data_IF_707990366287
#
_entry.id   IF_707990366287
#
_cell.length_a   1.000
_cell.length_b   1.000
_cell.length_c   1.000
_cell.angle_alpha   90.00
_cell.angle_beta   90.00
_cell.angle_gamma   90.00
#
_symmetry.space_group_name_H-M   'P 1'
#
loop_
_entity.id
_entity.type
_entity.pdbx_description
1 polymer ?
#
# COMPACT_ATOMS: atom_id res chain seq x y z
N UNK A 1 3.35 -10.27 -11.58
CA UNK A 1 3.50 -11.54 -11.86
C UNK A 1 2.38 -12.13 -10.33
N UNK A 2 1.15 -12.44 -11.43
CA UNK A 2 -0.21 -13.16 -10.63
C UNK A 2 0.29 -14.87 -10.96
N UNK A 3 -0.27 -15.41 -9.68
CA UNK A 3 -0.12 -16.87 -10.27
C UNK A 3 0.87 -17.65 -10.71
N UNK A 4 1.71 -17.51 -10.17
CA UNK A 4 2.91 -17.88 -10.08
C UNK A 4 3.81 -19.08 -8.91
N UNK A 5 3.56 -20.58 -9.61
CA UNK A 5 3.67 -21.26 -8.76
C UNK A 5 5.35 -21.44 -8.01
N UNK A 6 5.90 -20.87 -8.96
CA UNK A 6 7.38 -21.22 -8.81
C UNK A 6 8.15 -19.88 -8.21
N UNK A 7 7.45 -18.63 -7.85
CA UNK A 7 7.76 -17.41 -7.16
C UNK A 7 7.84 -17.68 -5.47
N UNK A 8 8.89 -18.08 -5.43
CA UNK A 8 8.97 -17.66 -3.73
C UNK A 8 10.03 -16.94 -3.68
N UNK A 9 10.79 -16.77 -1.95
CA UNK A 9 11.19 -15.81 -1.42
C UNK A 9 12.66 -15.46 -2.23
N UNK A 10 13.33 -16.57 -2.71
CA UNK A 10 14.63 -16.14 -3.15
C UNK A 10 14.49 -15.85 -4.47
N UNK A 11 13.59 -16.33 -5.14
CA UNK A 11 13.12 -15.00 -6.61
C UNK A 11 12.77 -13.49 -6.01
N UNK A 12 12.06 -13.19 -5.15
CA UNK A 12 11.74 -12.27 -4.71
C UNK A 12 12.38 -11.35 -3.86
N UNK A 13 13.45 -12.05 -3.25
CA UNK A 13 14.89 -10.89 -2.78
C UNK A 13 15.59 -10.71 -3.90
N UNK A 14 15.69 -11.25 -4.95
CA UNK A 14 16.19 -10.95 -6.43
C UNK A 14 15.43 -10.04 -7.08
N UNK A 15 14.35 -9.86 -7.28
CA UNK A 15 13.60 -8.91 -7.45
C UNK A 15 13.53 -7.55 -6.36
N UNK A 16 13.64 -7.82 -4.96
CA UNK A 16 14.37 -6.59 -4.07
C UNK A 16 15.16 -5.51 -4.84
N UNK A 17 16.45 -6.11 -5.23
CA UNK A 17 16.97 -5.19 -6.19
C UNK A 17 17.20 -4.74 -7.47
N UNK A 18 16.07 -4.85 -8.04
CA UNK A 18 15.79 -4.03 -9.03
C UNK A 18 15.67 -2.71 -8.73
N UNK A 19 16.54 -1.73 -9.10
CA UNK A 19 16.60 -0.14 -8.96
C UNK A 19 15.02 -0.03 -9.93
N UNK A 20 14.33 0.75 -9.36
CA UNK A 20 13.30 1.45 -10.46
C UNK A 20 12.18 0.59 -10.47
N UNK A 21 12.03 -0.44 -9.96
CA UNK A 21 10.93 -1.07 -9.86
C UNK A 21 9.52 -0.02 -9.16
N UNK A 22 8.33 -0.14 -9.71
CA UNK A 22 7.44 0.91 -9.49
C UNK A 22 5.94 0.04 -9.29
N UNK A 23 6.03 -1.46 -9.97
CA UNK A 23 4.93 -1.96 -9.65
C UNK A 23 5.07 -3.12 -9.36
N UNK A 24 4.91 -4.21 -8.54
CA UNK A 24 4.56 -5.52 -8.30
C UNK A 24 3.30 -6.26 -7.51
N UNK A 25 3.24 -6.97 -8.20
CA UNK A 25 2.01 -8.09 -8.29
C UNK A 25 2.45 -8.98 -7.99
N UNK A 26 2.22 -9.88 -6.86
CA UNK A 26 2.35 -11.00 -6.17
C UNK A 26 1.70 -12.06 -5.66
N UNK A 27 0.17 -11.58 -6.43
CA UNK A 27 -0.85 -12.02 -5.93
C UNK A 27 -0.87 -13.51 -6.23
N UNK A 28 -1.72 -14.29 -5.48
CA UNK A 28 -2.17 -15.79 -6.03
C UNK A 28 -0.55 -16.58 -6.07
N UNK A 29 0.70 -16.12 -5.34
CA UNK A 29 1.68 -17.18 -5.41
C UNK A 29 1.73 -17.71 -4.15
N UNK A 30 1.74 -19.25 -3.89
CA UNK A 30 1.54 -19.86 -3.12
C UNK A 30 2.73 -20.36 -2.20
N UNK A 31 3.84 -19.87 -2.64
CA UNK A 31 5.28 -20.03 -1.76
C UNK A 31 5.48 -19.12 -1.03
N UNK A 32 5.52 -17.24 -1.44
CA UNK A 32 5.98 -16.46 -0.96
C UNK A 32 5.35 -16.27 0.25
N UNK A 33 6.23 -16.15 1.27
CA UNK A 33 6.04 -15.71 2.85
C UNK A 33 6.64 -14.36 3.48
N UNK A 34 6.03 -14.18 4.56
CA UNK A 34 6.55 -12.71 5.02
C UNK A 34 8.06 -12.22 4.94
N UNK A 35 8.97 -13.70 4.76
CA UNK A 35 10.41 -13.44 4.89
C UNK A 35 10.52 -12.44 3.40
N UNK A 36 10.29 -13.26 2.37
CA UNK A 36 10.01 -12.55 0.92
C UNK A 36 9.52 -11.61 0.55
N UNK A 37 8.50 -10.85 1.53
CA UNK A 37 7.76 -9.49 1.34
C UNK A 37 9.31 -8.33 2.18
N UNK A 38 9.51 -8.88 3.20
CA UNK A 38 10.50 -8.02 3.65
C UNK A 38 11.98 -7.91 3.13
N UNK A 39 11.95 -8.80 2.43
CA UNK A 39 12.86 -7.98 1.31
C UNK A 39 12.66 -7.03 0.20
N UNK A 40 11.23 -6.47 -0.07
CA UNK A 40 10.73 -5.48 -0.81
C UNK A 40 11.47 -3.71 -0.07
N UNK A 41 11.97 -4.36 1.25
CA UNK A 41 12.24 -2.66 1.77
C UNK A 41 13.35 -1.90 1.30
N UNK A 42 13.59 -2.49 0.23
CA UNK A 42 14.78 -2.07 -0.63
C UNK A 42 14.42 -1.29 -2.04
N UNK A 43 13.86 -1.44 -2.28
CA UNK A 43 13.19 -0.81 -3.51
C UNK A 43 12.27 0.60 -3.14
N UNK A 44 13.00 1.55 -2.57
CA UNK A 44 13.02 2.91 -2.68
C UNK A 44 11.65 3.73 -3.66
N UNK A 45 11.96 3.02 -4.83
CA UNK A 45 11.14 3.29 -6.27
C UNK A 45 9.74 2.69 -5.89
N UNK A 46 9.29 1.36 -5.76
CA UNK A 46 8.00 0.77 -5.39
C UNK A 46 6.99 1.78 -4.92
N UNK A 47 5.95 1.83 -5.88
CA UNK A 47 4.37 2.43 -5.66
C UNK A 47 3.24 1.37 -5.13
N UNK A 48 3.27 0.44 -5.89
CA UNK A 48 2.37 -0.35 -5.81
C UNK A 48 2.47 -1.94 -5.55
N UNK A 49 2.51 -2.47 -4.45
CA UNK A 49 2.84 -3.53 -4.51
C UNK A 49 0.64 -4.65 -4.08
N UNK A 50 0.77 -5.72 -4.91
CA UNK A 50 -0.41 -6.37 -4.62
C UNK A 50 -0.13 -7.78 -3.97
N UNK A 51 -1.01 -7.90 -2.89
CA UNK A 51 -0.36 -9.25 -1.76
C UNK A 51 -1.68 -10.73 -1.79
N UNK A 52 -3.13 -9.73 -2.63
CA UNK A 52 -4.56 -10.78 -2.32
C UNK A 52 -3.78 -12.50 -2.43
N UNK A 53 -4.59 -12.90 -1.84
CA UNK A 53 -4.60 -14.46 -2.22
C UNK A 53 -3.23 -15.56 -1.78
N UNK A 54 -2.13 -14.76 -1.30
CA UNK A 54 -0.79 -15.51 -0.59
C UNK A 54 -1.32 -15.90 0.59
N UNK A 55 -1.77 -17.41 0.58
CA UNK A 55 -1.86 -18.18 2.19
C UNK A 55 -0.85 -18.43 3.18
N UNK A 56 0.77 -18.50 2.61
CA UNK A 56 1.60 -18.73 3.17
C UNK A 56 2.83 -17.40 4.24
N UNK A 57 1.47 -16.18 4.19
CA UNK A 57 1.95 -15.60 4.35
C UNK A 57 1.64 -14.66 5.49
N UNK A 58 2.38 -15.13 6.70
CA UNK A 58 1.78 -14.78 8.57
C UNK A 58 1.92 -13.54 8.74
N UNK A 59 1.48 -12.91 9.28
CA UNK A 59 0.88 -11.92 9.77
C UNK A 59 0.77 -10.87 8.40
N UNK A 60 0.25 -10.97 7.92
CA UNK A 60 0.67 -10.45 6.44
C UNK A 60 0.37 -8.97 6.19
N UNK A 61 -0.87 -8.24 7.32
CA UNK A 61 -1.22 -7.00 7.98
C UNK A 61 -0.32 -6.56 8.39
N UNK A 62 0.41 -6.91 9.72
CA UNK A 62 1.70 -6.11 10.07
C UNK A 62 2.90 -6.29 9.06
N UNK A 63 3.54 -7.44 8.17
CA UNK A 63 4.40 -7.38 7.71
C UNK A 63 4.15 -5.76 6.04
N UNK A 64 2.81 -5.81 5.69
CA UNK A 64 2.66 -4.78 5.07
C UNK A 64 2.82 -3.31 5.55
N UNK A 65 1.93 -2.94 6.58
CA UNK A 65 2.49 -2.11 7.67
C UNK A 65 3.73 -1.55 7.86
N UNK A 66 4.13 -2.34 7.88
CA UNK A 66 5.85 -2.72 8.44
C UNK A 66 6.60 -1.93 6.79
N UNK A 67 6.39 -2.22 5.73
CA UNK A 67 6.86 -2.08 4.21
C UNK A 67 6.18 -0.48 3.85
N UNK A 68 4.97 -0.63 4.38
CA UNK A 68 4.73 1.21 4.21
C UNK A 68 4.97 1.76 5.21
N UNK A 69 5.40 1.97 6.08
CA UNK A 69 6.12 2.85 7.12
C UNK A 69 7.45 3.26 6.60
N UNK A 70 8.56 1.84 6.28
CA UNK A 70 9.67 1.87 5.22
C UNK A 70 9.84 2.75 3.82
N UNK A 71 8.69 2.68 3.45
CA UNK A 71 8.33 2.92 2.00
C UNK A 71 7.06 4.16 2.06
N UNK A 72 6.94 5.10 2.47
CA UNK A 72 6.09 5.93 3.03
C UNK A 72 5.11 6.61 1.55
N UNK A 73 5.76 5.76 0.49
CA UNK A 73 5.15 5.87 -1.30
C UNK A 73 4.57 5.14 -1.88
N UNK A 74 4.59 3.57 -1.01
CA UNK A 74 3.79 2.56 -1.44
C UNK A 74 2.81 2.38 -1.01
N UNK A 75 1.81 1.80 -1.76
CA UNK A 75 -0.07 1.75 -1.59
C UNK A 75 0.23 0.11 -1.93
N UNK A 76 -0.22 -0.50 -0.90
CA UNK A 76 -0.16 -1.76 -0.88
C UNK A 76 -1.95 -2.28 -0.82
N UNK A 77 -2.16 -3.20 -1.98
CA UNK A 77 -3.96 -4.00 -2.36
C UNK A 77 -3.67 -5.27 -1.59
N UNK A 78 -4.82 -5.84 -1.54
CA UNK A 78 -4.98 -7.38 -0.97
C UNK A 78 -4.67 -7.64 0.59
N UNK A 79 -4.77 -6.45 1.26
CA UNK A 79 -4.50 -6.75 2.75
C UNK A 79 -5.92 -5.91 3.56
N UNK A 80 -6.33 -6.48 4.75
CA UNK A 80 -7.47 -5.88 5.52
C UNK A 80 -6.94 -5.83 6.77
N UNK A 81 -6.26 -4.70 6.80
CA UNK A 81 -6.03 -3.60 7.97
C UNK A 81 -6.98 -3.90 9.40
N UNK A 82 -8.47 -4.00 8.73
CA UNK A 82 -9.51 -3.47 9.93
C UNK A 82 -10.65 -4.91 9.88
N UNK A 83 -10.28 -5.45 9.50
CA UNK A 83 -11.37 -6.92 9.55
C UNK A 83 -11.11 -7.70 10.75
N UNK A 84 -9.81 -7.81 11.24
CA UNK A 84 -9.15 -8.76 12.33
C UNK A 84 -9.72 -8.12 13.62
N UNK A 85 -9.87 -6.76 13.43
CA UNK A 85 -9.92 -5.72 15.06
C UNK A 85 -11.09 -6.05 15.47
N UNK A 86 -11.76 -5.73 16.65
CA UNK A 86 -12.78 -5.81 17.56
C UNK A 86 -13.44 -4.76 16.89
N UNK A 87 -15.11 -4.67 16.56
CA UNK A 87 -15.85 -4.11 15.95
C UNK A 87 -15.82 -2.27 16.61
N UNK A 88 -15.48 -2.77 18.02
CA UNK A 88 -15.22 -1.10 19.00
C UNK A 88 -14.16 -0.49 18.50
N UNK A 89 -12.74 -1.09 17.99
CA UNK A 89 -11.73 -0.61 17.61
C UNK A 89 -11.62 -0.17 15.94
N UNK A 90 -12.86 -1.28 15.24
CA UNK A 90 -13.34 -0.70 14.02
C UNK A 90 -14.14 1.05 14.03
N UNK A 91 -14.98 0.71 14.57
CA UNK A 91 -15.47 1.62 14.86
C UNK A 91 -15.19 3.17 15.01
N UNK A 92 -14.28 2.86 16.23
CA UNK A 92 -13.48 4.24 16.92
C UNK A 92 -12.18 4.83 15.41
N UNK A 93 -11.78 3.23 14.40
CA UNK A 93 -11.06 3.72 13.40
C UNK A 93 -12.13 4.92 12.46
N UNK A 94 -12.81 4.15 11.67
CA UNK A 94 -14.34 5.26 10.66
C UNK A 94 -14.39 6.41 11.60
N UNK A 95 -14.51 6.31 12.67
CA UNK A 95 -15.08 7.90 12.94
C UNK A 95 -13.78 8.72 13.16
N UNK A 96 -12.64 8.50 12.85
CA UNK A 96 -11.38 9.52 12.98
C UNK A 96 -11.30 9.58 11.36
N UNK A 97 -11.46 8.93 10.37
CA UNK A 97 -11.52 8.86 8.75
C UNK A 97 -12.28 9.81 8.62
N UNK A 98 -13.59 9.44 9.04
CA UNK A 98 -14.72 10.09 8.64
C UNK A 98 -14.64 11.81 8.83
N UNK A 99 -13.86 12.16 10.45
CA UNK A 99 -13.52 13.71 11.08
C UNK A 99 -12.16 14.00 10.03
N UNK A 100 -11.59 13.14 9.26
CA UNK A 100 -10.39 13.86 8.68
C UNK A 100 -10.97 14.32 7.27
N UNK A 101 -11.76 13.74 6.54
CA UNK A 101 -12.70 13.97 5.15
C UNK A 101 -12.96 15.33 5.67
N UNK A 102 -13.74 15.23 6.65
CA UNK A 102 -14.16 16.86 6.76
C UNK A 102 -13.64 18.22 7.48
N UNK A 103 -12.48 17.73 7.84
CA UNK A 103 -11.21 19.21 7.63
C UNK A 103 -10.40 18.91 6.22
N UNK A 104 -10.25 17.84 5.63
CA UNK A 104 -10.21 18.20 4.26
C UNK A 104 -11.12 18.78 3.02
N UNK A 105 -11.83 18.76 3.50
CA UNK A 105 -12.83 19.45 2.65
C UNK A 105 -13.25 20.71 3.01
N UNK A 106 -12.98 20.89 4.59
CA UNK A 106 -12.83 22.42 4.99
C UNK A 106 -11.44 23.48 4.58
N UNK A 107 -10.38 22.40 4.00
CA UNK A 107 -9.23 23.10 3.71
C UNK A 107 -8.85 23.67 2.05
N UNK A 108 -10.19 22.64 1.38
CA UNK A 108 -9.98 22.59 -0.26
C UNK A 108 -10.98 23.63 -0.45
N UNK A 109 -12.05 24.65 0.41
CA UNK A 109 -12.93 25.22 0.00
C UNK A 109 -12.41 27.00 0.34
N UNK A 110 -11.24 27.31 1.44
CA UNK A 110 -9.80 28.41 1.15
C UNK A 110 -9.44 28.53 0.14
N UNK A 111 -8.97 27.60 -0.38
CA UNK A 111 -7.88 26.89 -1.23
C UNK A 111 -8.22 27.57 -2.77
N UNK A 112 -9.52 27.92 -3.31
CA UNK A 112 -10.35 27.48 -4.48
C UNK A 112 -10.70 29.51 -4.77
N UNK A 113 -10.03 30.23 -4.38
CA UNK A 113 -10.66 31.59 -4.92
C UNK A 113 -8.97 32.53 -6.21
N UNK A 114 -7.89 31.73 -5.84
CA UNK A 114 -6.92 31.86 -6.49
C UNK A 114 -6.45 31.31 -7.88
N UNK A 115 -7.39 30.47 -8.89
CA UNK A 115 -7.06 29.97 -9.82
C UNK A 115 -8.09 30.26 -11.36
N UNK A 116 -9.01 31.43 -10.74
CA UNK A 116 -9.45 30.98 -12.03
C UNK A 116 -9.74 32.63 -13.21
N UNK A 117 -8.56 33.12 -12.47
CA UNK A 117 -8.36 34.44 -13.31
C UNK A 117 -7.01 34.72 -14.35
N UNK A 118 -6.36 33.63 -14.72
CA UNK A 118 -5.14 33.94 -15.77
C UNK A 118 -5.01 32.43 -16.46
N UNK A 119 -6.14 32.77 -17.73
CA UNK A 119 -5.78 32.01 -19.07
C UNK A 119 -7.25 32.43 -20.06
N UNK A 120 -6.69 33.85 -20.34
CA UNK A 120 -7.37 34.66 -21.47
C UNK A 120 -6.27 35.59 -21.80
N UNK A 121 -5.64 35.63 -23.11
CA UNK A 121 -4.91 36.42 -23.86
C UNK A 121 -3.52 35.95 -23.72
N UNK A 122 -2.59 35.32 -24.60
CA UNK A 122 -2.06 35.69 -26.01
C UNK A 122 -2.30 34.92 -27.13
#
# INVERSE_FOLDING_TARGET
MKRCIHLDDFCLSRIGRIKGLQFLDVSECPTITSKGLATLAHLKALRRLIVSGNPQIEDKELVCLLLEDHLPKLYIDGVDYIGQLPDKSKEKILRLVSRNEKFTQAQNEETNVDKVYLIDKA
#
